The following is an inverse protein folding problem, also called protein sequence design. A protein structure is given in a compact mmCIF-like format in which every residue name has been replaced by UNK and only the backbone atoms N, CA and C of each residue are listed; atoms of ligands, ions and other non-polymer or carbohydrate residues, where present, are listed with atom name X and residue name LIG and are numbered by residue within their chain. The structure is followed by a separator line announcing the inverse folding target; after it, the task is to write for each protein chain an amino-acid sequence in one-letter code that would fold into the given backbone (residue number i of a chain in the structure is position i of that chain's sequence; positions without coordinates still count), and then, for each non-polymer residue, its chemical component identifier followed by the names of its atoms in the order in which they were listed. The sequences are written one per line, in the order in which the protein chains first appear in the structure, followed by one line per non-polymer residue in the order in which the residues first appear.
data_IF_765278438903
#
_entry.id   IF_765278438903
#
_cell.length_a   1.000
_cell.length_b   1.000
_cell.length_c   1.000
_cell.angle_alpha   90.00
_cell.angle_beta   90.00
_cell.angle_gamma   90.00
#
_symmetry.space_group_name_H-M   'P 1'
#
loop_
_entity.id
_entity.type
_entity.pdbx_description
1 polymer ?
#
# COMPACT_ATOMS: atom_id res chain seq x y z
N UNK A 1 -21.58 -5.43 34.48
CA UNK A 1 -21.38 -6.36 33.34
C UNK A 1 -20.53 -5.15 32.64
N UNK A 2 -19.27 -4.49 32.38
CA UNK A 2 -19.16 -3.49 31.82
C UNK A 2 -19.11 -3.98 30.02
N UNK A 3 -19.74 -3.24 29.20
CA UNK A 3 -19.44 -3.44 27.42
C UNK A 3 -18.59 -2.70 27.34
N UNK A 4 -17.49 -3.07 26.46
CA UNK A 4 -16.85 -2.15 26.17
C UNK A 4 -17.23 -2.11 24.75
N UNK A 5 -17.43 -0.53 24.70
CA UNK A 5 -17.97 -0.19 23.03
C UNK A 5 -16.69 1.11 22.77
N UNK A 6 -15.96 0.74 22.66
CA UNK A 6 -14.78 1.87 21.71
C UNK A 6 -16.09 2.43 20.30
N UNK A 7 -16.49 3.40 20.72
CA UNK A 7 -17.01 4.17 19.59
C UNK A 7 -15.77 4.52 19.08
N UNK A 8 -15.34 4.58 17.64
CA UNK A 8 -14.29 5.02 17.11
C UNK A 8 -14.65 6.45 17.02
N UNK A 9 -14.10 7.29 16.66
CA UNK A 9 -14.12 9.29 17.21
C UNK A 9 -15.13 9.27 15.58
N UNK A 10 -16.12 9.70 15.69
CA UNK A 10 -16.63 10.12 14.37
C UNK A 10 -15.94 10.71 13.51
N UNK A 11 -14.70 11.26 12.96
CA UNK A 11 -14.14 11.72 12.54
C UNK A 11 -13.27 10.69 11.47
N UNK A 12 -13.30 9.25 11.92
CA UNK A 12 -12.13 8.45 11.27
C UNK A 12 -13.03 7.72 9.89
N UNK A 13 -13.30 8.18 8.61
CA UNK A 13 -14.19 7.30 7.61
C UNK A 13 -13.18 6.00 7.21
N UNK A 14 -11.89 6.10 7.14
CA UNK A 14 -11.32 4.77 7.08
C UNK A 14 -10.06 4.40 8.21
N UNK A 15 -10.31 2.76 8.26
CA UNK A 15 -9.51 2.51 9.32
C UNK A 15 -9.22 0.99 9.01
N UNK A 16 -7.71 0.27 9.42
CA UNK A 16 -7.67 -0.87 9.05
C UNK A 16 -8.38 -1.91 10.70
N UNK A 17 -9.03 -2.90 10.07
CA UNK A 17 -9.71 -3.75 11.13
C UNK A 17 -8.97 -4.41 11.65
N UNK A 18 -9.02 -4.67 13.13
CA UNK A 18 -7.96 -5.45 14.27
C UNK A 18 -8.52 -6.85 14.22
N UNK A 19 -7.46 -7.42 13.82
CA UNK A 19 -7.47 -8.72 14.12
C UNK A 19 -7.27 -9.89 13.21
N UNK A 20 -7.03 -8.75 11.58
CA UNK A 20 -6.71 -9.29 10.84
C UNK A 20 -4.93 -9.85 10.56
N UNK A 21 -4.80 -11.02 9.97
CA UNK A 21 -3.74 -11.35 9.94
C UNK A 21 -2.59 -10.61 9.21
N UNK A 22 -1.29 -11.01 9.74
CA UNK A 22 -0.50 -10.32 8.87
C UNK A 22 0.06 -10.60 7.40
N UNK A 23 -0.89 -11.85 6.53
CA UNK A 23 -0.49 -12.27 5.56
C UNK A 23 -1.38 -11.49 4.40
N UNK A 24 -2.66 -11.17 5.22
CA UNK A 24 -4.10 -10.54 4.60
C UNK A 24 -3.27 -8.95 4.62
N UNK A 25 -2.68 -8.19 5.03
CA UNK A 25 -2.22 -6.92 5.32
C UNK A 25 -1.31 -6.62 4.27
N UNK A 26 -0.63 -8.02 4.41
CA UNK A 26 0.98 -7.44 3.16
C UNK A 26 0.48 -8.08 1.81
N UNK A 27 -0.62 -9.02 1.22
CA UNK A 27 -1.53 -9.34 0.62
C UNK A 27 -2.26 -7.79 -0.24
N UNK A 28 -2.79 -7.18 0.94
CA UNK A 28 -3.57 -5.85 0.71
C UNK A 28 -2.65 -4.54 0.18
N UNK A 29 -1.05 -4.65 1.20
CA UNK A 29 -0.20 -3.65 0.89
C UNK A 29 0.55 -4.06 -0.44
N UNK A 30 0.57 -5.35 -1.20
CA UNK A 30 1.01 -5.62 -2.22
C UNK A 30 0.49 -4.78 -3.09
N UNK A 31 -1.01 -5.58 -3.20
CA UNK A 31 -2.30 -5.23 -4.48
C UNK A 31 -2.15 -3.29 -4.68
N UNK A 32 -2.17 -2.62 -3.21
CA UNK A 32 -2.10 -1.12 -3.41
C UNK A 32 -0.88 -0.55 -4.18
N UNK A 33 0.47 -1.05 -3.71
CA UNK A 33 1.66 -0.60 -4.21
C UNK A 33 1.66 -1.01 -6.03
N UNK A 34 1.04 -2.49 -6.15
CA UNK A 34 1.34 -2.63 -7.01
C UNK A 34 -0.09 -1.43 -8.08
N UNK A 35 -1.09 -1.18 -7.43
CA UNK A 35 -1.93 -0.04 -8.37
C UNK A 35 -1.37 1.27 -8.12
N UNK A 36 -1.02 1.15 -7.09
CA UNK A 36 -0.04 2.56 -7.08
C UNK A 36 1.31 2.85 -8.88
N UNK A 37 2.00 1.61 -8.11
CA UNK A 37 3.10 1.57 -9.96
C UNK A 37 2.01 1.81 -11.11
N UNK A 38 1.01 1.19 -11.36
CA UNK A 38 0.40 1.54 -12.47
C UNK A 38 -0.54 2.49 -12.81
N UNK A 39 -0.70 3.14 -11.75
CA UNK A 39 -0.91 4.87 -12.04
C UNK A 39 0.05 6.07 -12.18
N UNK A 40 1.28 5.68 -11.73
CA UNK A 40 2.39 6.40 -11.83
C UNK A 40 3.12 6.51 -12.42
N UNK A 41 2.89 5.25 -13.44
CA UNK A 41 3.43 4.64 -14.98
C UNK A 41 2.53 5.63 -15.97
N UNK A 42 1.12 5.24 -15.86
CA UNK A 42 0.14 6.01 -16.73
C UNK A 42 0.40 7.19 -16.34
N UNK A 43 0.78 7.99 -15.11
CA UNK A 43 0.83 9.41 -15.35
C UNK A 43 2.03 9.77 -15.46
N UNK A 44 3.11 9.07 -15.86
CA UNK A 44 4.36 9.96 -15.99
C UNK A 44 4.41 9.80 -17.85
N UNK A 45 3.27 9.13 -18.99
CA UNK A 45 3.34 9.25 -20.19
C UNK A 45 2.57 10.57 -20.25
N UNK A 46 1.95 11.47 -19.58
CA UNK A 46 1.46 13.23 -19.69
C UNK A 46 2.39 14.23 -19.13
N UNK A 47 3.64 13.49 -18.65
CA UNK A 47 4.67 14.79 -18.15
C UNK A 47 5.72 14.62 -19.21
N UNK A 48 6.94 15.69 -19.09
CA UNK A 48 7.70 15.66 -20.01
C UNK A 48 8.90 16.31 -19.42
N UNK A 49 10.07 16.12 -19.41
CA UNK A 49 11.62 15.91 -19.00
C UNK A 49 11.86 15.81 -17.57
N UNK A 50 12.30 16.62 -16.99
CA UNK A 50 12.49 15.72 -15.45
C UNK A 50 11.34 16.08 -14.84
N UNK A 51 10.47 16.18 -14.68
CA UNK A 51 8.81 15.95 -14.45
C UNK A 51 8.71 14.49 -14.67
N UNK A 52 8.61 14.31 -15.88
CA UNK A 52 8.56 12.39 -16.34
C UNK A 52 9.76 11.92 -15.77
N UNK A 53 11.02 12.08 -15.28
CA UNK A 53 11.42 10.99 -14.96
C UNK A 53 11.42 11.20 -13.64
N UNK A 54 11.19 11.94 -12.65
CA UNK A 54 10.65 12.22 -11.23
C UNK A 54 9.98 11.50 -10.99
N UNK A 55 8.72 11.22 -12.04
CA UNK A 55 7.61 10.49 -11.55
C UNK A 55 7.99 8.69 -11.68
N UNK A 56 9.18 8.33 -12.69
CA UNK A 56 9.65 7.41 -12.84
C UNK A 56 10.30 6.72 -11.98
N UNK A 57 11.10 7.83 -10.91
CA UNK A 57 11.88 7.46 -9.74
C UNK A 57 10.90 7.13 -8.72
N UNK A 58 9.79 7.78 -8.70
CA UNK A 58 8.52 7.60 -7.87
C UNK A 58 8.14 5.94 -8.13
N UNK A 59 7.96 5.51 -9.18
CA UNK A 59 7.79 4.07 -9.42
C UNK A 59 8.70 3.50 -9.07
N UNK A 60 9.77 3.62 -9.18
CA UNK A 60 11.11 2.84 -9.33
C UNK A 60 11.12 2.70 -7.34
N UNK A 61 10.52 3.53 -6.76
CA UNK A 61 10.45 3.20 -5.26
C UNK A 61 9.27 2.69 -5.07
N UNK A 62 8.69 2.84 -5.62
CA UNK A 62 7.19 1.98 -4.71
C UNK A 62 7.70 0.59 -4.99
N UNK A 63 7.66 -0.01 -6.74
CA UNK A 63 8.34 -1.25 -7.02
C UNK A 63 9.30 -1.83 -6.19
N UNK A 64 10.40 -1.21 -5.75
CA UNK A 64 11.58 -1.65 -4.47
C UNK A 64 10.32 -1.96 -3.20
N UNK A 65 9.51 -0.92 -2.71
CA UNK A 65 8.58 -1.28 -1.75
C UNK A 65 7.66 -2.52 -1.74
N UNK A 66 7.37 -2.49 -2.95
CA UNK A 66 6.33 -3.81 -3.31
C UNK A 66 7.19 -5.40 -3.43
N UNK A 67 8.35 -5.48 -4.04
CA UNK A 67 9.54 -6.11 -3.48
C UNK A 67 9.75 -6.51 -2.15
N UNK A 68 9.43 -5.58 -1.42
CA UNK A 68 10.04 -6.06 0.15
C UNK A 68 9.03 -6.58 0.87
N UNK A 69 7.22 -6.08 0.65
CA UNK A 69 6.49 -6.86 1.13
C UNK A 69 6.32 -8.18 0.90
N UNK A 70 6.40 -8.77 -0.38
CA UNK A 70 6.21 -9.54 -1.41
C UNK A 70 7.04 -10.47 -0.51
N UNK A 71 8.52 -10.15 -0.24
CA UNK A 71 9.36 -11.08 0.41
C UNK A 71 9.56 -11.61 1.78
N UNK A 72 8.35 -10.55 2.56
CA UNK A 72 7.74 -10.66 3.71
C UNK A 72 6.85 -12.13 3.83
N UNK A 73 5.60 -11.32 2.89
CA UNK A 73 4.46 -12.00 2.74
C UNK A 73 5.58 -13.80 2.55
N UNK A 74 6.41 -14.01 1.58
CA UNK A 74 6.41 -15.52 0.96
C UNK A 74 7.70 -16.02 2.49
N UNK A 75 7.99 -15.27 3.30
CA UNK A 75 8.55 -15.70 4.44
C UNK A 75 8.13 -16.13 5.40
N UNK A 76 6.21 -15.58 5.46
CA UNK A 76 5.40 -15.94 6.26
C UNK A 76 4.64 -17.29 6.08
N UNK A 77 4.52 -17.03 4.56
CA UNK A 77 3.93 -18.39 4.06
C UNK A 77 4.68 -19.62 3.90
N UNK A 78 5.94 -19.64 4.30
CA UNK A 78 6.57 -21.12 4.72
C UNK A 78 6.75 -22.03 5.47
#
# INVERSE_FOLDING_TARGET
MIKPTPNPPASVLFTVKDGICTQDLLVNLSESLASAYALTCDFAFDLDGSRREGALGIAQLIEVSRLLAERVLADIER
#
